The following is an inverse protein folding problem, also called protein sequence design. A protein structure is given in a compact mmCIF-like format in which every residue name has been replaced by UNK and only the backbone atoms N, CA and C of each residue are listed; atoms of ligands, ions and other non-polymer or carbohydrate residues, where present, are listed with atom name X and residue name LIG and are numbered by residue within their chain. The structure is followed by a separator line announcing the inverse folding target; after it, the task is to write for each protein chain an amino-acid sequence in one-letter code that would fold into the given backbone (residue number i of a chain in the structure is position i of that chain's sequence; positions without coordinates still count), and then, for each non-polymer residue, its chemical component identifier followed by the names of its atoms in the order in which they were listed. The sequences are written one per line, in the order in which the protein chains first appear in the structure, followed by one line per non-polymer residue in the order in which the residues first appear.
data_IF_892037221434
#
_entry.id   IF_892037221434
#
_cell.length_a   1.000
_cell.length_b   1.000
_cell.length_c   1.000
_cell.angle_alpha   90.00
_cell.angle_beta   90.00
_cell.angle_gamma   90.00
#
_symmetry.space_group_name_H-M   'P 1'
#
loop_
_entity.id
_entity.type
_entity.pdbx_description
1 polymer ?
#
# COMPACT_ATOMS: atom_id res chain seq x y z
N UNK A 1 1.33 -30.47 18.54
CA UNK A 1 0.66 -30.02 17.27
C UNK A 1 0.35 -31.09 16.27
N UNK A 2 -0.65 -30.81 15.31
CA UNK A 2 -0.82 -31.16 13.77
C UNK A 2 -0.08 -31.11 12.98
N UNK A 3 0.43 -31.28 11.90
CA UNK A 3 1.21 -31.09 10.56
C UNK A 3 0.82 -29.61 10.43
N UNK A 4 -0.49 -29.97 10.35
CA UNK A 4 -1.37 -28.47 9.55
C UNK A 4 -1.46 -27.54 10.21
N UNK A 5 -1.03 -27.49 11.88
CA UNK A 5 -0.92 -26.44 12.61
C UNK A 5 0.42 -25.54 12.39
N UNK A 6 1.36 -26.66 12.50
CA UNK A 6 3.28 -26.15 12.25
C UNK A 6 3.03 -25.45 10.96
N UNK A 7 2.56 -25.72 9.83
CA UNK A 7 2.06 -25.49 8.16
C UNK A 7 1.76 -23.69 8.60
N UNK A 8 0.12 -24.07 9.07
CA UNK A 8 0.08 -22.46 9.86
C UNK A 8 0.80 -21.65 10.50
N UNK A 9 1.66 -21.78 11.55
CA UNK A 9 2.66 -21.21 12.23
C UNK A 9 3.67 -20.56 11.49
N UNK A 10 4.21 -22.13 10.17
CA UNK A 10 5.14 -21.65 9.47
C UNK A 10 5.00 -20.13 8.17
N UNK A 11 3.33 -20.35 7.75
CA UNK A 11 2.93 -19.17 6.87
C UNK A 11 2.91 -18.06 7.72
N UNK A 12 2.41 -18.39 8.91
CA UNK A 12 2.95 -16.31 9.77
C UNK A 12 4.15 -16.21 9.75
N UNK A 13 4.88 -17.07 10.32
CA UNK A 13 6.68 -16.59 10.55
C UNK A 13 6.79 -16.18 9.38
N UNK A 14 6.53 -17.11 7.83
CA UNK A 14 7.33 -16.44 6.75
C UNK A 14 6.59 -14.96 6.19
N UNK A 15 5.04 -14.20 6.38
CA UNK A 15 4.42 -13.25 6.56
C UNK A 15 5.26 -12.26 7.36
N UNK A 16 5.26 -12.62 8.30
CA UNK A 16 6.18 -11.76 9.78
C UNK A 16 7.61 -11.09 9.14
N UNK A 17 8.11 -11.96 8.97
CA UNK A 17 9.68 -11.94 8.40
C UNK A 17 9.88 -10.85 7.45
N UNK A 18 8.75 -11.23 6.31
CA UNK A 18 8.28 -10.38 5.16
C UNK A 18 8.08 -8.86 5.42
N UNK A 19 7.32 -8.87 6.35
CA UNK A 19 7.22 -7.65 6.89
C UNK A 19 8.29 -6.87 7.66
N UNK A 20 8.79 -7.38 8.66
CA UNK A 20 10.31 -6.96 9.43
C UNK A 20 11.36 -6.55 8.48
N UNK A 21 11.14 -6.87 6.94
CA UNK A 21 12.08 -6.51 6.15
C UNK A 21 12.16 -5.11 5.40
N UNK A 22 10.63 -4.57 5.51
CA UNK A 22 10.31 -3.48 5.43
C UNK A 22 11.37 -2.20 5.83
N UNK A 23 11.40 -1.61 5.07
CA UNK A 23 12.04 -0.13 5.29
C UNK A 23 11.29 0.87 5.22
N UNK A 24 10.27 1.00 5.34
CA UNK A 24 9.18 2.15 5.42
C UNK A 24 9.05 2.42 4.21
N UNK A 25 9.75 2.58 2.94
CA UNK A 25 9.32 2.87 1.46
C UNK A 25 8.08 2.48 0.85
N UNK A 26 7.72 2.97 -0.04
CA UNK A 26 6.38 2.80 -0.74
C UNK A 26 6.78 1.45 -1.86
N UNK A 27 7.85 1.74 -2.38
CA UNK A 27 8.12 0.91 -3.76
C UNK A 27 8.43 -0.74 -2.68
N UNK A 28 9.09 -0.81 -1.66
CA UNK A 28 9.33 -2.02 -1.32
C UNK A 28 8.04 -2.35 -0.58
N UNK A 29 7.28 -2.02 -0.15
CA UNK A 29 5.88 -2.28 0.20
C UNK A 29 4.85 -2.87 -0.66
N UNK A 30 4.78 -2.27 -1.94
CA UNK A 30 4.38 -3.13 -3.17
C UNK A 30 5.21 -4.46 -3.42
N UNK A 31 6.22 -4.96 -3.38
CA UNK A 31 7.01 -6.40 -3.61
C UNK A 31 6.24 -7.04 -2.51
N UNK A 32 6.40 -6.42 -0.97
CA UNK A 32 6.11 -7.12 0.26
C UNK A 32 4.74 -8.01 -0.44
N UNK A 33 3.54 -6.69 -0.72
CA UNK A 33 2.35 -6.94 -0.62
C UNK A 33 1.98 -8.21 -1.61
N UNK A 34 2.68 -7.92 -2.78
CA UNK A 34 2.62 -9.43 -3.92
C UNK A 34 3.15 -10.31 -3.67
N UNK A 35 4.42 -10.42 -2.97
CA UNK A 35 4.06 -11.77 -1.99
C UNK A 35 3.85 -12.42 -0.99
N UNK A 36 3.42 -11.21 -0.31
CA UNK A 36 2.42 -12.27 0.50
C UNK A 36 1.22 -12.52 0.34
N UNK A 37 0.35 -12.08 -0.72
CA UNK A 37 -0.42 -12.18 -1.39
C UNK A 37 -0.63 -13.93 -1.60
N UNK A 38 0.39 -14.68 -2.16
CA UNK A 38 0.52 -15.84 -2.74
C UNK A 38 0.50 -16.73 -0.75
N UNK A 39 1.43 -16.36 -0.20
CA UNK A 39 0.98 -16.74 1.43
C UNK A 39 -0.04 -16.75 2.42
N UNK A 40 -0.94 -15.57 2.07
CA UNK A 40 -1.78 -15.06 2.44
C UNK A 40 -3.28 -16.28 2.38
N UNK A 41 -2.97 -16.47 0.71
CA UNK A 41 -3.87 -17.48 -0.10
C UNK A 41 -3.70 -19.36 0.50
N UNK A 42 -2.27 -19.61 0.70
CA UNK A 42 -1.66 -20.52 1.26
C UNK A 42 -2.76 -21.04 3.14
N UNK A 43 -2.61 -20.10 3.91
CA UNK A 43 -3.04 -19.64 4.95
C UNK A 43 -4.59 -19.88 4.91
N UNK A 44 -4.87 -18.86 4.01
CA UNK A 44 -6.38 -19.69 3.84
C UNK A 44 -7.01 -20.84 3.86
N UNK A 45 -6.42 -21.95 3.14
CA UNK A 45 -6.24 -22.96 2.48
C UNK A 45 -6.63 -24.11 3.50
N UNK A 46 -5.26 -23.88 4.53
CA UNK A 46 -4.82 -24.58 5.61
C UNK A 46 -5.71 -24.07 6.86
N UNK A 47 -6.12 -22.71 7.16
CA UNK A 47 -7.26 -22.52 8.00
C UNK A 47 -8.43 -23.15 7.55
N UNK A 48 -8.96 -23.11 6.46
CA UNK A 48 -10.10 -24.01 6.27
C UNK A 48 -9.67 -25.29 6.65
N UNK A 49 -8.66 -26.09 6.63
CA UNK A 49 -8.91 -27.48 6.88
C UNK A 49 -8.67 -27.99 8.16
N UNK A 50 -8.22 -26.86 8.70
CA UNK A 50 -7.83 -27.20 9.90
C UNK A 50 -9.31 -26.64 11.01
N UNK A 51 -9.88 -25.83 10.59
CA UNK A 51 -11.65 -26.01 11.05
C UNK A 51 -12.46 -26.92 10.53
N UNK A 52 -12.40 -27.64 9.23
CA UNK A 52 -13.17 -28.55 8.81
C UNK A 52 -13.17 -29.77 10.12
N UNK A 53 -11.78 -29.96 10.53
CA UNK A 53 -11.27 -30.86 11.32
C UNK A 53 -10.93 -30.91 13.06
N UNK A 54 -11.82 -29.46 13.15
CA UNK A 54 -11.99 -29.36 14.31
C UNK A 54 -10.74 -28.59 15.09
N UNK A 55 -9.94 -28.06 14.54
CA UNK A 55 -8.53 -27.89 15.57
C UNK A 55 -8.37 -26.36 14.05
N UNK A 56 -9.49 -25.81 14.46
CA UNK A 56 -9.33 -24.13 13.56
C UNK A 56 -8.86 -23.09 14.68
N UNK A 57 -8.94 -23.42 15.66
CA UNK A 57 -8.46 -22.50 16.96
C UNK A 57 -7.14 -22.09 16.86
N UNK A 58 -7.01 -21.20 16.91
CA UNK A 58 -5.35 -20.50 17.04
C UNK A 58 -4.86 -20.49 18.44
N UNK A 59 -3.65 -21.41 18.23
CA UNK A 59 -2.91 -21.09 19.25
C UNK A 59 -2.54 -19.71 19.83
N UNK A 60 -1.98 -19.47 21.08
CA UNK A 60 -1.26 -17.93 21.69
C UNK A 60 -0.54 -17.73 21.08
N UNK A 61 0.80 -18.49 20.16
CA UNK A 61 1.70 -18.39 19.72
C UNK A 61 1.03 -17.63 18.26
N UNK A 62 0.20 -17.93 17.64
CA UNK A 62 -0.35 -17.97 15.91
C UNK A 62 -1.13 -16.73 16.29
N UNK A 63 -2.12 -16.37 17.56
CA UNK A 63 -2.49 -14.89 17.74
C UNK A 63 -1.67 -13.85 17.97
N UNK A 64 -0.42 -14.28 18.66
CA UNK A 64 0.90 -13.15 18.53
C UNK A 64 0.95 -12.90 17.32
N UNK A 65 1.51 -13.77 16.68
CA UNK A 65 2.31 -13.98 15.04
C UNK A 65 1.00 -12.62 14.17
N UNK A 66 -0.32 -13.20 14.45
CA UNK A 66 -1.79 -12.76 13.90
C UNK A 66 -1.29 -11.21 13.93
N UNK A 67 -1.46 -10.76 15.84
CA UNK A 67 -1.41 -9.32 15.94
C UNK A 67 -0.45 -8.64 15.66
N UNK A 68 0.85 -8.96 15.50
CA UNK A 68 1.75 -8.10 14.81
C UNK A 68 1.95 -8.55 13.01
N UNK A 69 1.73 -9.35 12.46
CA UNK A 69 1.43 -8.60 11.23
C UNK A 69 0.61 -7.80 11.00
N UNK A 70 -0.77 -8.23 11.53
CA UNK A 70 -2.20 -7.04 11.09
C UNK A 70 -1.67 -5.38 11.43
N UNK A 71 -0.99 -5.45 12.47
CA UNK A 71 -0.30 -3.87 12.76
C UNK A 71 0.89 -3.49 11.89
N UNK A 72 1.80 -4.15 11.20
CA UNK A 72 2.47 -3.74 10.40
C UNK A 72 2.00 -3.80 8.90
N UNK A 73 0.74 -4.73 8.75
CA UNK A 73 0.27 -4.10 7.32
C UNK A 73 -0.68 -3.07 7.24
N UNK A 74 -1.27 -2.26 8.65
CA UNK A 74 -1.27 -0.99 8.89
C UNK A 74 -0.83 0.08 8.61
N UNK A 75 0.78 0.08 8.81
CA UNK A 75 1.30 0.80 9.00
C UNK A 75 2.01 1.26 7.43
N UNK A 76 2.14 -0.54 6.94
CA UNK A 76 2.17 -0.23 5.16
C UNK A 76 1.27 0.08 4.61
N UNK A 77 -0.03 -0.10 4.92
CA UNK A 77 -1.38 0.62 4.40
C UNK A 77 -0.95 2.21 4.81
N UNK A 78 -1.26 2.68 5.56
CA UNK A 78 -0.67 4.24 5.85
C UNK A 78 0.32 5.20 4.91
N UNK A 79 1.69 4.27 4.52
CA UNK A 79 2.80 5.03 3.99
C UNK A 79 2.21 5.10 2.47
N UNK A 80 1.34 3.60 2.11
CA UNK A 80 0.54 3.68 0.51
C UNK A 80 0.03 4.81 -0.16
N UNK A 81 -1.09 5.25 1.58
CA UNK A 81 -1.84 6.09 1.20
C UNK A 81 -1.08 7.32 1.28
N UNK A 82 -0.04 7.67 2.19
CA UNK A 82 0.43 9.16 2.20
C UNK A 82 1.02 8.87 0.59
N UNK A 83 2.05 8.25 0.05
CA UNK A 83 2.41 8.59 -0.94
C UNK A 83 1.79 8.65 -1.84
N UNK A 84 0.50 8.07 -2.57
CA UNK A 84 -1.04 8.29 -2.99
C UNK A 84 -1.34 9.89 -2.79
N UNK A 85 -1.21 10.54 -1.71
CA UNK A 85 -1.53 11.49 -1.70
C UNK A 85 -1.39 12.73 -2.00
N UNK A 86 0.29 12.55 -1.60
CA UNK A 86 1.96 13.28 -1.65
C UNK A 86 1.81 13.50 -3.58
N UNK A 87 1.70 12.54 -4.24
CA UNK A 87 1.38 12.40 -5.87
C UNK A 87 0.14 12.68 -6.59
N UNK A 88 -1.17 13.10 -5.89
CA UNK A 88 -1.99 13.54 -6.45
C UNK A 88 -2.34 15.31 -6.24
N UNK A 89 -1.36 15.81 -4.77
CA UNK A 89 -1.32 17.39 -4.65
C UNK A 89 -0.16 17.45 -5.31
N UNK A 90 1.03 16.86 -5.79
CA UNK A 90 2.05 17.37 -7.05
C UNK A 90 1.35 17.20 -8.32
N UNK A 91 0.38 16.72 -8.54
CA UNK A 91 -0.31 16.61 -10.13
C UNK A 91 -1.33 18.12 -9.95
N UNK A 92 -2.13 18.24 -8.95
CA UNK A 92 -2.64 19.74 -8.71
C UNK A 92 -1.57 20.63 -8.67
N UNK A 93 -0.92 20.63 -8.30
CA UNK A 93 0.20 22.05 -8.81
C UNK A 93 0.82 21.93 -9.67
N UNK A 94 0.90 21.07 -10.47
CA UNK A 94 1.61 20.65 -11.53
C UNK A 94 0.50 21.86 -13.04
N UNK A 95 -0.79 21.22 -12.65
CA UNK A 95 -2.10 21.45 -13.55
C UNK A 95 -2.03 23.44 -13.23
N UNK A 96 -2.14 23.46 -11.87
CA UNK A 96 -2.13 24.45 -11.78
C UNK A 96 -1.29 25.38 -12.48
N UNK A 97 0.32 25.45 -12.24
CA UNK A 97 1.35 25.47 -12.99
C UNK A 97 0.77 26.11 -14.53
N UNK A 98 0.53 24.97 -15.27
CA UNK A 98 0.42 24.96 -16.40
C UNK A 98 -0.63 25.91 -16.50
N UNK A 99 -2.21 25.78 -16.10
CA UNK A 99 -3.41 27.14 -15.89
C UNK A 99 -2.87 28.55 -15.98
N UNK A 100 -1.80 28.90 -14.81
CA UNK A 100 -0.93 29.89 -15.12
C UNK A 100 0.14 30.33 -16.40
N UNK A 101 1.18 29.34 -16.88
CA UNK A 101 1.70 29.52 -18.03
C UNK A 101 1.03 29.64 -19.01
N UNK A 102 0.07 29.04 -19.45
CA UNK A 102 -0.98 29.02 -20.63
C UNK A 102 -1.29 30.46 -20.45
N UNK A 103 -2.12 31.06 -19.42
CA UNK A 103 -2.69 32.45 -19.57
C UNK A 103 -1.94 33.21 -19.47
N UNK A 104 -0.71 32.64 -19.54
CA UNK A 104 0.37 34.38 -19.15
C UNK A 104 0.70 34.05 -20.61
N UNK A 105 1.17 32.84 -21.39
CA UNK A 105 1.27 33.04 -22.77
C UNK A 105 -0.20 33.77 -23.71
N UNK A 106 -1.24 33.29 -23.83
CA UNK A 106 -2.57 33.42 -24.42
C UNK A 106 -2.61 34.99 -24.08
N UNK A 107 -2.23 35.69 -23.17
CA UNK A 107 -2.57 36.94 -22.77
C UNK A 107 -1.17 37.87 -23.74
N UNK A 108 -0.27 37.40 -24.07
CA UNK A 108 0.98 37.98 -25.03
C UNK A 108 0.62 37.88 -26.13
N UNK A 109 -0.32 37.33 -26.64
CA UNK A 109 -0.74 37.23 -27.75
C UNK A 109 -1.73 38.33 -28.32
N UNK A 110 -2.02 39.06 -27.67
CA UNK A 110 -2.95 40.26 -28.13
C UNK A 110 -2.00 41.48 -28.38
N UNK A 111 -1.86 41.92 -29.41
CA UNK A 111 -1.34 43.58 -29.44
C UNK A 111 -2.28 44.26 -29.15
N UNK A 112 -2.10 45.18 -28.15
CA UNK A 112 -3.12 46.19 -27.35
C UNK A 112 -2.60 47.26 -28.75
N UNK A 113 -2.92 47.53 -29.32
CA UNK A 113 -3.12 48.52 -30.23
C UNK A 113 -4.11 49.60 -29.64
N UNK A 114 -3.53 50.57 -28.66
CA UNK A 114 -3.29 51.94 -28.27
C UNK A 114 -3.73 52.97 -29.35
N UNK A 115 -5.33 53.06 -30.22
CA UNK A 115 -5.49 53.67 -31.00
C UNK A 115 -5.75 55.11 -30.32
N UNK A 116 -4.37 56.02 -30.27
CA UNK A 116 -4.48 57.39 -30.22
C UNK A 116 -5.28 58.07 -31.66
N UNK A 117 -6.06 57.89 -31.36
CA UNK A 117 -6.90 58.82 -32.58
C UNK A 117 -6.89 60.18 -32.13
N UNK A 118 -6.75 61.40 -33.02
CA UNK A 118 -6.73 62.77 -32.65
C UNK A 118 -7.78 63.11 -32.26
#
# INVERSE_FOLDING_TARGET
MTNQQSNRLEILNQLSQGLQKWDGSSEQANEIVANNHTLLAELKKVDSMLHRQGNGSYTKEEQDQVATIVESQQSLLTVIKKDRAAILDKMKQMNQKNKVVDNYYTSFQQPIFVDRGM
#
